data_IF_598594377928
#
_entry.id   IF_598594377928
#
_cell.length_a   1.000
_cell.length_b   1.000
_cell.length_c   1.000
_cell.angle_alpha   90.00
_cell.angle_beta   90.00
_cell.angle_gamma   90.00
#
_symmetry.space_group_name_H-M   'P 1'
#
loop_
_entity.id
_entity.type
_entity.pdbx_description
1 polymer ?
#
# COMPACT_ATOMS: atom_id res chain seq x y z
N UNK A 1 20.20 6.91 -7.30
CA UNK A 1 18.58 6.59 -6.40
C UNK A 1 18.19 5.33 -6.81
N UNK A 2 17.20 4.19 -5.78
CA UNK A 2 16.96 3.42 -5.98
C UNK A 2 15.54 3.44 -6.09
N UNK A 3 14.57 3.30 -6.80
CA UNK A 3 13.28 3.22 -6.29
C UNK A 3 12.67 1.87 -5.82
N UNK A 4 11.35 2.03 -5.34
CA UNK A 4 10.75 1.10 -5.00
C UNK A 4 9.08 1.22 -5.08
N UNK A 5 8.49 0.89 -6.35
CA UNK A 5 7.20 1.40 -6.51
C UNK A 5 6.07 0.17 -6.59
N UNK A 6 4.96 0.62 -4.96
CA UNK A 6 3.84 -0.05 -5.32
C UNK A 6 2.96 0.35 -5.64
N UNK A 7 2.28 -0.53 -6.63
CA UNK A 7 0.92 -0.51 -6.79
C UNK A 7 -0.17 -1.07 -6.31
N UNK A 8 -0.84 -0.17 -5.12
CA UNK A 8 -1.79 -0.43 -4.34
C UNK A 8 -3.16 -0.56 -4.75
N UNK A 9 -3.38 -1.74 -4.85
CA UNK A 9 -4.74 -2.25 -5.79
C UNK A 9 -6.22 -2.07 -4.74
N UNK A 10 -5.64 -2.03 -3.58
CA UNK A 10 -6.33 -1.66 -2.35
C UNK A 10 -7.92 -2.66 -2.66
N UNK A 11 -8.79 -2.02 -2.68
CA UNK A 11 -10.84 -2.75 -2.58
C UNK A 11 -10.75 -2.21 -4.93
N UNK A 12 -10.08 -1.74 -5.14
CA UNK A 12 -10.15 -1.97 -6.84
C UNK A 12 -10.36 -2.97 -7.80
N UNK A 13 -10.17 -4.18 -7.26
CA UNK A 13 -10.70 -5.39 -7.63
C UNK A 13 -12.04 -5.71 -7.22
N UNK A 14 -12.50 -4.89 -6.41
CA UNK A 14 -14.07 -5.14 -6.10
C UNK A 14 -14.56 -6.35 -6.27
N UNK A 15 -13.64 -6.87 -5.66
CA UNK A 15 -13.42 -9.10 -5.15
C UNK A 15 -14.37 -9.29 -6.53
N UNK A 16 -13.69 -9.60 -7.58
CA UNK A 16 -13.23 -10.25 -8.85
C UNK A 16 -11.88 -10.51 -9.43
N UNK A 17 -12.18 -11.61 -9.29
CA UNK A 17 -10.26 -12.49 -9.32
C UNK A 17 -10.14 -11.82 -10.80
N UNK A 18 -10.85 -11.65 -11.93
CA UNK A 18 -10.54 -11.23 -13.47
C UNK A 18 -9.85 -10.19 -13.59
N UNK A 19 -10.58 -9.24 -12.34
CA UNK A 19 -10.22 -7.21 -12.67
C UNK A 19 -8.79 -7.32 -11.58
N UNK A 20 -8.54 -8.64 -10.45
CA UNK A 20 -7.33 -8.24 -10.01
C UNK A 20 -6.14 -8.95 -10.96
N UNK A 21 -6.86 -10.14 -11.28
CA UNK A 21 -5.85 -10.69 -12.55
C UNK A 21 -5.31 -9.42 -13.66
N UNK A 22 -5.96 -9.00 -13.98
CA UNK A 22 -6.33 -7.50 -15.12
C UNK A 22 -4.91 -6.56 -14.51
N UNK A 23 -5.32 -6.51 -12.93
CA UNK A 23 -4.31 -5.35 -12.45
C UNK A 23 -3.04 -5.71 -12.21
N UNK A 24 -3.07 -7.05 -11.70
CA UNK A 24 -1.61 -7.88 -11.45
C UNK A 24 -0.38 -7.44 -12.79
N UNK A 25 -1.65 -8.11 -13.35
CA UNK A 25 -0.53 -8.05 -14.78
C UNK A 25 -0.29 -6.76 -15.30
N UNK A 26 -1.28 -6.04 -15.10
CA UNK A 26 -0.76 -4.67 -15.77
C UNK A 26 -0.24 -3.68 -15.08
N UNK A 27 -0.30 -4.22 -13.90
CA UNK A 27 1.01 -2.99 -12.38
C UNK A 27 2.27 -3.62 -12.84
N UNK A 28 2.62 -4.95 -13.27
CA UNK A 28 3.88 -5.73 -13.97
C UNK A 28 4.04 -4.77 -15.18
N UNK A 29 3.56 -4.72 -16.09
CA UNK A 29 3.37 -4.48 -17.52
C UNK A 29 4.38 -2.76 -17.48
N UNK A 30 3.61 -2.29 -15.91
CA UNK A 30 4.01 -0.81 -16.15
C UNK A 30 5.23 -0.53 -15.22
N UNK A 31 5.91 -1.78 -14.84
CA UNK A 31 7.27 -1.31 -14.52
C UNK A 31 7.16 -1.78 -13.14
N UNK A 32 5.70 -1.18 -11.95
CA UNK A 32 5.90 -1.44 -10.50
C UNK A 32 6.84 -3.13 -9.84
N UNK A 33 7.46 -2.59 -8.49
CA UNK A 33 8.50 -3.78 -7.94
C UNK A 33 7.30 -4.81 -7.08
N UNK A 34 5.58 -4.28 -6.87
CA UNK A 34 5.18 -4.83 -6.35
C UNK A 34 3.54 -4.45 -6.46
N UNK A 35 2.80 -5.47 -6.13
CA UNK A 35 1.43 -5.18 -6.07
C UNK A 35 0.83 -5.14 -4.43
N UNK A 36 -0.08 -4.97 -3.90
CA UNK A 36 -0.05 -4.47 -2.95
C UNK A 36 -2.00 -4.78 -2.32
N UNK A 37 -2.45 -5.44 -1.46
CA UNK A 37 -3.57 -5.49 -1.20
C UNK A 37 -4.16 -5.62 0.50
N UNK A 38 -5.53 -5.47 0.72
CA UNK A 38 -5.65 -5.24 2.07
C UNK A 38 -6.03 -6.70 2.42
N UNK A 39 -5.69 -7.31 3.27
CA UNK A 39 -7.03 -8.35 3.73
C UNK A 39 -7.34 -7.68 5.66
N UNK A 40 -8.17 -7.75 5.45
CA UNK A 40 -9.41 -7.01 6.29
C UNK A 40 -10.51 -8.19 6.59
N UNK A 41 -11.68 -8.03 7.50
CA UNK A 41 -12.50 -8.84 8.10
C UNK A 41 -13.54 -7.44 8.29
N UNK A 42 -14.43 -7.27 7.34
CA UNK A 42 -15.86 -6.14 7.22
C UNK A 42 -16.08 -6.19 8.42
N UNK A 43 -16.69 -7.06 8.74
CA UNK A 43 -17.12 -7.06 10.17
C UNK A 43 -16.37 -6.52 11.15
N UNK A 44 -15.16 -6.52 11.52
CA UNK A 44 -13.98 -5.86 12.58
C UNK A 44 -14.03 -4.66 12.46
N UNK A 45 -13.98 -3.84 11.01
CA UNK A 45 -13.80 -2.41 10.79
C UNK A 45 -14.99 -1.33 10.45
N UNK A 46 -15.91 -1.90 9.92
CA UNK A 46 -17.22 -1.58 9.21
C UNK A 46 -17.99 -1.58 9.84
N UNK A 47 -19.62 -0.92 10.19
CA UNK A 47 -20.43 -1.23 10.75
C UNK A 47 -21.64 -1.65 9.35
N UNK A 48 -22.50 -2.45 9.66
CA UNK A 48 -22.98 -3.36 8.86
C UNK A 48 -24.08 -2.15 7.65
N UNK A 49 -24.26 -1.17 8.56
CA UNK A 49 -25.22 0.19 7.91
C UNK A 49 -24.43 1.26 7.02
N UNK A 50 -23.18 0.86 7.09
CA UNK A 50 -22.11 1.39 6.77
C UNK A 50 -22.88 1.23 5.01
N UNK A 51 -22.76 3.05 4.33
CA UNK A 51 -23.12 3.04 2.62
C UNK A 51 -22.80 2.02 1.41
N UNK A 52 -21.28 1.74 2.22
CA UNK A 52 -20.34 1.38 1.31
C UNK A 52 -20.43 -0.54 1.40
N UNK A 53 -21.40 -0.61 2.32
CA UNK A 53 -20.94 -2.37 3.10
C UNK A 53 -21.12 -3.68 2.35
N UNK A 54 -21.67 -2.94 1.04
CA UNK A 54 -22.25 -4.57 0.48
C UNK A 54 -20.93 -4.52 -0.52
N UNK A 55 -20.36 -3.34 -1.12
CA UNK A 55 -18.56 -3.27 -1.31
C UNK A 55 -17.79 -3.79 -0.62
N UNK A 56 -17.51 -3.50 0.67
CA UNK A 56 -16.67 -3.71 1.01
C UNK A 56 -16.53 -5.08 1.16
N UNK A 57 -17.55 -5.47 1.66
CA UNK A 57 -17.71 -6.80 2.17
C UNK A 57 -17.47 -7.99 0.93
N UNK A 58 -18.00 -7.71 0.03
CA UNK A 58 -17.39 -8.77 -1.21
C UNK A 58 -15.67 -8.45 -1.87
N UNK A 59 -15.37 -6.87 -1.33
CA UNK A 59 -13.71 -6.83 -1.41
C UNK A 59 -12.75 -7.62 -0.54
N UNK A 60 -13.78 -8.18 0.32
CA UNK A 60 -12.88 -8.54 1.43
C UNK A 60 -11.93 -9.82 0.96
N UNK A 61 -10.53 -10.32 1.34
CA UNK A 61 -9.73 -11.57 1.03
C UNK A 61 -9.62 -12.31 2.01
N UNK A 62 -10.58 -13.54 1.46
CA UNK A 62 -10.43 -14.87 1.87
C UNK A 62 -8.77 -15.17 2.30
N UNK A 63 -8.48 -15.96 2.94
CA UNK A 63 -7.18 -17.22 2.48
C UNK A 63 -6.97 -18.10 1.11
N UNK A 64 -8.37 -17.96 0.78
CA UNK A 64 -8.49 -19.14 -0.40
C UNK A 64 -7.88 -17.54 -1.59
N UNK A 65 -9.09 -16.38 -1.85
CA UNK A 65 -8.45 -15.52 -2.51
C UNK A 65 -7.01 -15.11 -2.48
N UNK A 66 -6.51 -14.76 -1.22
CA UNK A 66 -5.30 -14.22 -0.98
C UNK A 66 -4.23 -15.84 -2.21
N UNK A 67 -4.35 -17.06 -1.56
CA UNK A 67 -3.80 -17.72 -2.05
C UNK A 67 -3.86 -17.45 -3.56
N UNK A 68 -5.03 -17.63 -4.16
CA UNK A 68 -4.70 -17.38 -5.82
C UNK A 68 -4.39 -15.84 -6.35
N UNK A 69 -4.28 -14.90 -5.36
CA UNK A 69 -4.11 -13.35 -5.86
C UNK A 69 -2.50 -13.56 -5.90
N UNK A 70 -1.85 -14.27 -4.61
CA UNK A 70 -0.35 -14.71 -4.30
C UNK A 70 0.28 -15.65 -5.77
N UNK A 71 -0.55 -16.67 -6.06
CA UNK A 71 0.10 -17.64 -7.47
C UNK A 71 -0.14 -16.60 -8.71
N UNK A 72 -1.00 -15.50 -8.92
CA UNK A 72 -1.26 -15.23 -10.13
C UNK A 72 0.11 -14.29 -10.30
N UNK A 73 0.10 -13.23 -9.16
CA UNK A 73 1.38 -12.57 -8.86
C UNK A 73 3.01 -13.01 -9.14
N UNK A 74 2.93 -14.03 -8.85
CA UNK A 74 4.05 -15.60 -8.59
C UNK A 74 4.13 -15.73 -10.30
N UNK A 75 3.58 -15.92 -11.08
CA UNK A 75 3.32 -16.47 -12.31
C UNK A 75 3.68 -15.08 -13.48
N UNK A 76 3.75 -13.98 -12.55
CA UNK A 76 3.94 -13.03 -13.68
C UNK A 76 5.27 -12.41 -13.34
N UNK A 77 5.87 -12.45 -12.03
CA UNK A 77 7.16 -12.37 -12.04
C UNK A 77 6.81 -10.65 -11.17
N UNK A 78 5.77 -10.71 -10.12
CA UNK A 78 5.55 -9.26 -9.24
C UNK A 78 5.77 -9.39 -7.74
N UNK A 79 6.30 -9.28 -6.90
CA UNK A 79 6.08 -8.95 -5.48
C UNK A 79 4.92 -8.75 -5.00
N UNK A 80 4.45 -10.20 -3.67
CA UNK A 80 2.83 -9.66 -3.72
C UNK A 80 3.52 -9.58 -2.34
N UNK A 81 2.20 -8.41 -1.56
CA UNK A 81 2.42 -8.59 -0.01
C UNK A 81 0.85 -8.06 0.42
N UNK A 82 0.65 -7.59 1.45
CA UNK A 82 -0.71 -7.30 2.09
C UNK A 82 -0.16 -6.06 3.02
N UNK A 83 -1.66 -5.60 3.32
CA UNK A 83 -1.66 -4.90 4.68
C UNK A 83 -2.75 -5.56 5.24
N UNK A 84 -2.18 -6.54 6.42
CA UNK A 84 -3.61 -7.41 6.97
C UNK A 84 -4.08 -6.78 8.14
N UNK A 85 -4.69 -7.28 9.05
CA UNK A 85 -5.78 -6.04 9.88
C UNK A 85 -6.30 -6.94 10.76
N UNK A 86 -6.00 -8.89 10.96
CA UNK A 86 -6.05 -9.25 12.08
C UNK A 86 -4.90 -10.46 11.93
N UNK A 87 -5.00 -11.05 13.14
CA UNK A 87 -3.57 -11.84 13.21
C UNK A 87 -3.78 -13.22 12.39
N UNK A 88 -4.52 -13.74 12.38
CA UNK A 88 -4.94 -15.08 11.24
C UNK A 88 -4.35 -14.91 9.94
N UNK A 89 -4.10 -13.67 9.65
CA UNK A 89 -3.87 -13.27 8.19
C UNK A 89 -2.48 -13.18 8.04
N UNK A 90 -1.70 -13.02 9.21
CA UNK A 90 0.08 -12.70 9.44
C UNK A 90 -0.02 -14.41 9.15
N UNK A 91 0.13 -14.78 10.16
CA UNK A 91 0.56 -16.92 9.83
C UNK A 91 -0.05 -17.06 8.48
N UNK A 92 -0.88 -16.89 8.06
CA UNK A 92 -1.61 -16.96 6.77
C UNK A 92 -0.40 -17.26 5.49
N UNK A 93 0.00 -15.61 5.77
CA UNK A 93 0.77 -14.64 4.59
C UNK A 93 2.36 -15.47 5.12
N UNK A 94 2.36 -15.88 5.90
CA UNK A 94 4.03 -16.56 6.28
C UNK A 94 4.05 -17.64 5.40
N UNK A 95 2.57 -18.75 5.22
CA UNK A 95 2.35 -19.72 4.76
C UNK A 95 3.01 -19.69 3.09
N UNK A 96 2.20 -18.17 2.62
CA UNK A 96 2.70 -17.85 1.26
C UNK A 96 3.86 -17.35 0.96
N UNK A 97 4.79 -16.82 1.73
CA UNK A 97 5.96 -16.71 1.74
C UNK A 97 6.08 -14.80 1.39
N UNK A 98 5.28 -14.36 1.74
CA UNK A 98 5.33 -12.57 1.68
C UNK A 98 6.90 -12.25 1.89
N UNK A 99 7.56 -11.41 1.32
CA UNK A 99 8.72 -10.87 1.60
C UNK A 99 8.41 -9.52 2.43
N UNK A 100 7.61 -8.74 3.08
CA UNK A 100 7.43 -7.78 3.68
C UNK A 100 5.85 -7.27 3.72
N UNK A 101 5.96 -6.58 4.96
CA UNK A 101 4.30 -6.03 5.98
C UNK A 101 4.24 -4.64 5.03
N UNK A 102 2.73 -4.25 4.64
CA UNK A 102 2.03 -2.91 4.91
C UNK A 102 1.60 -2.93 6.29
N UNK A 103 1.79 -1.38 7.23
CA UNK A 103 1.01 -1.18 8.58
C UNK A 103 0.32 0.26 7.69
N UNK A 104 -0.77 0.20 7.85
CA UNK A 104 -2.03 1.25 7.38
C UNK A 104 -2.02 1.98 8.63
N UNK A 105 -2.46 3.47 8.36
CA UNK A 105 -2.28 4.45 8.93
C UNK A 105 -3.39 4.13 9.82
N UNK A 106 -4.48 3.69 9.89
CA UNK A 106 -5.58 3.01 10.31
C UNK A 106 -4.81 1.98 11.60
N UNK A 107 -4.07 1.02 11.37
CA UNK A 107 -4.00 0.27 12.16
C UNK A 107 -2.64 0.88 13.06
N UNK A 108 -2.20 1.65 12.56
CA UNK A 108 -1.25 2.39 13.83
C UNK A 108 -2.10 3.58 15.08
N UNK A 109 -3.38 3.79 14.94
CA UNK A 109 -3.71 4.29 16.04
C UNK A 109 -4.57 3.48 17.08
N UNK A 110 -3.99 2.17 16.95
CA UNK A 110 -4.77 1.16 17.74
C UNK A 110 -6.02 1.10 18.72
N UNK A 111 -6.29 1.07 17.63
CA UNK A 111 -8.15 1.65 18.15
C UNK A 111 -9.36 0.51 17.59
N UNK A 112 -8.87 -0.61 16.16
CA UNK A 112 -9.53 -1.46 15.52
C UNK A 112 -9.02 -2.66 16.54
N UNK A 113 -10.55 -3.49 16.41
CA UNK A 113 -9.90 -4.79 16.95
C UNK A 113 -8.96 -5.57 16.57
N UNK A 114 -8.27 -5.99 17.75
CA UNK A 114 -6.57 -7.07 17.17
C UNK A 114 -5.52 -5.86 16.34
N UNK A 115 -5.62 -4.46 16.03
CA UNK A 115 -4.78 -3.42 15.70
C UNK A 115 -3.15 -4.18 16.79
N UNK A 116 -2.92 -4.28 17.77
CA UNK A 116 -2.10 -3.94 18.68
C UNK A 116 -1.25 -5.62 18.83
N UNK A 117 -2.23 -6.82 18.31
CA UNK A 117 -2.13 -8.12 17.99
C UNK A 117 -1.32 -8.71 17.01
N UNK A 118 -2.02 -7.68 16.00
CA UNK A 118 -1.99 -7.60 14.66
C UNK A 118 -0.20 -7.15 14.31
N UNK A 119 0.39 -6.30 14.72
CA UNK A 119 1.72 -5.18 14.88
C UNK A 119 2.42 -6.15 15.17
N UNK A 120 1.99 -6.46 16.86
CA UNK A 120 3.06 -7.72 17.29
C UNK A 120 3.59 -9.00 16.33
N UNK A 121 2.43 -9.57 15.91
CA UNK A 121 2.67 -10.87 15.10
C UNK A 121 3.59 -10.03 14.03
N UNK A 122 3.40 -9.13 13.11
CA UNK A 122 4.16 -8.86 12.52
C UNK A 122 5.60 -8.88 12.48
N UNK A 123 5.81 -7.86 13.78
CA UNK A 123 7.11 -8.25 14.56
C UNK A 123 8.09 -9.02 14.63
N UNK A 124 6.89 -10.36 14.99
CA UNK A 124 7.88 -11.51 15.46
C UNK A 124 7.95 -11.82 14.12
N UNK A 125 7.66 -11.84 13.17
CA UNK A 125 8.44 -12.33 11.65
C UNK A 125 9.62 -11.66 11.63
N UNK A 126 10.16 -10.92 11.82
CA UNK A 126 11.34 -9.49 11.70
C UNK A 126 11.38 -9.32 10.15
N UNK A 127 10.30 -9.45 9.64
CA UNK A 127 10.41 -9.10 8.01
C UNK A 127 10.81 -7.54 7.89
N UNK A 128 10.89 -7.17 6.84
CA UNK A 128 10.55 -5.37 6.79
C UNK A 128 9.46 -5.20 6.80
N UNK A 129 9.13 -3.74 7.19
CA UNK A 129 7.75 -3.26 7.52
C UNK A 129 7.77 -1.89 6.73
N UNK A 130 6.72 -1.57 5.88
CA UNK A 130 6.20 -0.48 5.30
C UNK A 130 4.72 0.35 6.31
N UNK A 131 5.91 1.35 6.93
CA UNK A 131 4.88 1.95 7.99
C UNK A 131 4.47 3.18 7.17
N UNK A 132 2.52 3.52 7.04
CA UNK A 132 1.99 4.85 6.87
C UNK A 132 1.29 5.01 8.40
N UNK A 133 1.20 6.62 8.68
CA UNK A 133 0.71 7.09 9.96
C UNK A 133 -0.01 8.60 9.56
N UNK A 134 -0.54 8.50 8.34
CA UNK A 134 -0.87 9.73 8.08
C UNK A 134 -3.06 9.84 8.62
N UNK A 135 -3.29 9.25 9.28
CA UNK A 135 -4.27 9.17 10.59
C UNK A 135 -3.65 9.79 12.04
N UNK A 136 -2.39 9.78 12.14
CA UNK A 136 -1.45 10.01 13.37
C UNK A 136 -1.33 8.78 14.16
N UNK A 137 -1.08 8.79 15.59
CA UNK A 137 -0.97 7.52 16.15
C UNK A 137 0.46 7.94 16.41
N UNK A 138 0.52 7.32 18.01
CA UNK A 138 1.99 6.92 18.59
C UNK A 138 3.38 6.68 17.72
N UNK A 139 4.03 7.49 17.31
CA UNK A 139 5.18 6.88 16.79
C UNK A 139 6.28 6.11 17.40
N UNK A 140 6.64 6.70 18.41
CA UNK A 140 7.71 6.01 19.53
C UNK A 140 6.83 4.31 20.16
N UNK A 141 5.84 4.43 19.83
CA UNK A 141 5.50 3.38 20.82
C UNK A 141 5.42 1.80 19.30
N UNK A 142 4.95 2.61 18.05
CA UNK A 142 5.46 1.79 16.85
C UNK A 142 6.54 1.25 16.14
N UNK A 143 7.45 2.36 16.68
CA UNK A 143 9.22 2.16 16.64
C UNK A 143 9.02 1.20 17.29
N UNK A 144 9.29 1.15 18.98
CA UNK A 144 9.05 0.61 19.66
C UNK A 144 8.96 -1.34 19.60
N UNK A 145 7.51 -1.45 19.07
CA UNK A 145 6.73 -2.28 18.59
C UNK A 145 7.97 -3.17 17.23
N UNK A 146 8.18 -2.39 16.46
CA UNK A 146 9.15 -3.10 15.21
C UNK A 146 10.80 -2.96 15.32
N UNK A 147 10.87 -2.70 16.84
CA UNK A 147 12.11 -2.55 17.08
C UNK A 147 13.67 -3.12 16.33
N UNK A 148 13.22 -4.77 16.03
CA UNK A 148 14.45 -5.29 15.46
C UNK A 148 13.85 -5.48 13.80
N UNK A 149 13.04 -4.76 13.59
CA UNK A 149 12.44 -5.23 11.89
C UNK A 149 12.86 -3.80 11.06
N UNK A 150 13.58 -3.79 10.11
CA UNK A 150 13.73 -2.98 8.89
C UNK A 150 12.30 -1.99 8.99
N UNK A 151 12.48 -0.91 8.78
CA UNK A 151 11.78 0.18 8.83
C UNK A 151 11.48 0.88 7.32
N UNK A 152 10.55 1.13 6.98
CA UNK A 152 10.54 2.51 5.88
C UNK A 152 9.03 3.05 6.64
N UNK A 153 9.70 4.01 6.67
CA UNK A 153 8.21 5.07 7.00
C UNK A 153 7.65 5.97 5.75
N UNK A 154 6.53 5.81 5.63
CA UNK A 154 5.40 6.65 4.45
C UNK A 154 5.44 7.79 4.89
N UNK A 155 5.57 9.18 4.45
CA UNK A 155 4.67 10.01 4.56
C UNK A 155 3.30 9.90 3.63
N UNK A 156 2.32 9.98 4.33
CA UNK A 156 0.67 9.86 4.16
C UNK A 156 0.14 10.67 4.41
N UNK A 157 -1.39 11.66 3.72
CA UNK A 157 -2.00 12.31 4.58
C UNK A 157 -3.56 11.29 3.71
N UNK A 158 -4.13 10.78 4.94
CA UNK A 158 -5.29 9.74 5.02
C UNK A 158 -6.63 10.56 4.34
N UNK A 159 -6.35 11.25 3.07
CA UNK A 159 -7.75 11.97 2.93
C UNK A 159 -7.45 11.37 1.59
N UNK A 160 -8.79 11.21 0.84
CA UNK A 160 -9.23 10.27 -0.74
C UNK A 160 -10.16 10.74 -1.41
N UNK A 161 -9.91 11.60 -2.28
CA UNK A 161 -8.37 12.21 -2.57
C UNK A 161 -7.72 13.50 -2.13
N UNK A 162 -6.33 13.38 -1.67
CA UNK A 162 -5.58 14.49 -1.01
C UNK A 162 -5.64 15.62 -2.00
N UNK A 163 -5.74 16.56 -1.90
CA UNK A 163 -5.63 17.58 -2.76
C UNK A 163 -3.42 17.96 -2.58
N UNK A 164 -3.19 18.62 -3.18
CA UNK A 164 -1.76 18.63 -3.83
C UNK A 164 -1.17 19.39 -2.52
N UNK A 165 -1.69 20.91 -2.35
CA UNK A 165 -1.59 22.01 -1.71
C UNK A 165 -1.51 21.77 -0.34
N UNK A 166 -1.97 20.49 -0.03
CA UNK A 166 -1.94 20.09 2.01
C UNK A 166 -1.11 19.52 1.88
N UNK A 167 0.22 18.85 0.67
CA UNK A 167 1.69 18.29 1.21
C UNK A 167 2.93 19.17 2.15
N UNK A 168 3.13 19.21 3.42
CA UNK A 168 3.80 19.50 3.99
C UNK A 168 5.38 19.44 3.26
N UNK A 169 5.63 19.67 2.11
CA UNK A 169 7.14 19.30 1.32
C UNK A 169 8.50 18.84 2.57
N UNK A 170 8.60 20.14 3.27
CA UNK A 170 9.55 20.16 4.30
C UNK A 170 9.40 19.11 4.93
N UNK A 171 8.38 18.47 5.57
CA UNK A 171 8.19 17.31 6.58
C UNK A 171 8.23 15.73 5.52
N UNK A 172 7.50 15.99 4.30
CA UNK A 172 7.42 14.63 3.22
C UNK A 172 9.19 14.02 2.86
N UNK A 173 10.01 15.05 3.08
CA UNK A 173 11.54 14.74 2.13
C UNK A 173 12.02 13.97 3.47
N UNK A 174 11.60 14.36 4.80
CA UNK A 174 12.35 13.32 6.30
C UNK A 174 12.18 11.66 6.08
N UNK A 175 10.78 11.42 5.22
CA UNK A 175 10.59 10.04 5.29
C UNK A 175 11.23 9.39 4.30
N UNK A 176 11.22 8.35 3.87
CA UNK A 176 11.92 7.63 3.10
C UNK A 176 10.86 6.58 1.88
N UNK A 177 9.55 6.82 2.36
CA UNK A 177 8.52 6.47 1.86
C UNK A 177 7.55 7.57 1.17
N UNK A 178 6.84 7.68 0.45
CA UNK A 178 5.33 8.24 -0.17
C UNK A 178 4.54 7.23 -0.01
N UNK A 179 3.28 7.52 0.34
CA UNK A 179 1.85 6.73 0.10
C UNK A 179 1.09 8.12 -0.48
N UNK A 180 1.14 7.72 -1.73
CA UNK A 180 0.71 9.03 -2.54
C UNK A 180 -0.79 9.20 -2.68
N UNK A 181 -2.13 9.70 -2.04
CA UNK A 181 -3.24 9.83 -2.36
C UNK A 181 -3.91 10.93 -2.82
N UNK A 182 -2.98 11.96 -3.79
CA UNK A 182 -3.55 12.70 -4.47
C UNK A 182 -3.75 12.45 -5.65
N UNK A 183 -4.51 12.88 -6.71
CA UNK A 183 -4.80 13.21 -8.26
C UNK A 183 -3.92 12.66 -8.75
N UNK A 184 -3.43 11.91 -9.98
CA UNK A 184 -2.64 11.59 -10.81
C UNK A 184 -1.06 11.07 -10.10
N UNK A 185 -0.02 11.21 -11.03
CA UNK A 185 0.99 11.17 -10.79
C UNK A 185 2.14 12.34 -10.11
N UNK A 186 1.85 13.45 -9.96
CA UNK A 186 2.25 14.75 -9.68
C UNK A 186 3.15 14.88 -8.59
N UNK A 187 2.31 14.63 -7.30
CA UNK A 187 3.02 14.66 -6.04
C UNK A 187 4.12 13.47 -5.93
N UNK A 188 4.05 12.07 -6.62
CA UNK A 188 5.16 11.17 -6.65
C UNK A 188 5.83 11.54 -6.99
N UNK A 189 6.28 12.35 -8.40
CA UNK A 189 7.27 13.07 -9.26
C UNK A 189 7.43 13.92 -8.28
N UNK A 190 7.13 14.84 -7.43
CA UNK A 190 8.00 15.84 -6.99
C UNK A 190 8.55 15.13 -6.15
N UNK A 191 8.31 14.54 -5.03
CA UNK A 191 9.03 13.49 -3.63
C UNK A 191 9.98 12.79 -4.40
N UNK A 192 10.37 12.72 -5.41
CA UNK A 192 11.28 11.75 -5.85
C UNK A 192 12.19 12.25 -6.57
N UNK A 193 11.93 13.99 -7.33
CA UNK A 193 12.71 14.96 -7.37
C UNK A 193 13.51 15.50 -6.15
N UNK A 194 12.58 15.67 -5.01
CA UNK A 194 13.29 16.11 -4.14
C UNK A 194 14.26 15.33 -2.93
N UNK A 195 13.61 13.78 -3.04
CA UNK A 195 14.66 12.78 -2.67
C UNK A 195 16.38 12.88 -3.23
N UNK A 196 15.88 12.85 -5.00
CA UNK A 196 17.16 12.78 -5.49
C UNK A 196 18.41 13.84 -5.01
N UNK A 197 17.33 15.16 -4.76
CA UNK A 197 17.98 16.07 -4.60
C UNK A 197 19.08 16.12 -3.18
N UNK A 198 18.13 15.32 -2.20
CA UNK A 198 19.12 14.92 -1.04
C UNK A 198 19.96 14.08 -1.10
N UNK A 199 20.04 13.33 -2.59
CA UNK A 199 21.29 12.24 -2.41
C UNK A 199 20.79 10.77 -1.78
N UNK A 200 19.29 10.65 -1.49
CA UNK A 200 19.00 9.80 -0.94
C UNK A 200 18.74 8.20 -1.77
N UNK A 201 19.49 7.31 -1.30
CA UNK A 201 19.88 6.13 -1.66
C UNK A 201 18.58 5.37 -2.24
N UNK A 202 17.98 4.89 -1.22
CA UNK A 202 16.46 4.31 -1.93
C UNK A 202 15.20 5.19 -1.35
N UNK A 203 14.12 5.07 -2.33
CA UNK A 203 12.38 5.49 -1.82
C UNK A 203 11.72 4.54 -2.11
N UNK A 204 10.71 4.51 -1.13
CA UNK A 204 9.48 3.51 -1.84
C UNK A 204 8.60 4.89 -1.98
N UNK A 205 7.84 4.21 -3.19
CA UNK A 205 6.41 5.10 -3.59
C UNK A 205 5.50 4.00 -3.63
N UNK A 206 4.19 4.52 -2.56
CA UNK A 206 2.78 3.84 -3.30
C UNK A 206 1.88 4.29 -3.44
N UNK A 207 1.25 4.18 -5.08
CA UNK A 207 -0.04 4.85 -5.61
C UNK A 207 -0.89 3.95 -5.84
N UNK A 208 -2.05 4.38 -5.44
CA UNK A 208 -3.41 3.23 -6.00
C UNK A 208 -3.70 3.27 -7.36
N UNK A 209 -3.82 2.10 -7.40
CA UNK A 209 -4.15 1.60 -9.14
C UNK A 209 -5.35 1.19 -9.55
N UNK A 210 -5.95 1.75 -10.55
CA UNK A 210 -7.81 1.04 -11.00
C UNK A 210 -7.41 0.42 -12.15
N UNK A 211 -8.31 -0.04 -12.36
CA UNK A 211 -9.06 0.04 -13.95
C UNK A 211 -9.71 0.97 -14.26
N UNK A 212 -9.86 1.27 -15.29
CA UNK A 212 -10.57 2.57 -16.05
C UNK A 212 -12.50 2.34 -15.79
N UNK A 213 -12.72 1.27 -15.38
CA UNK A 213 -14.13 1.11 -15.29
C UNK A 213 -14.33 0.45 -13.31
N UNK A 214 -13.61 1.15 -12.80
CA UNK A 214 -13.64 0.63 -11.39
C UNK A 214 -14.43 1.89 -10.46
N UNK A 215 -15.12 1.47 -9.68
CA UNK A 215 -15.71 2.13 -8.67
C UNK A 215 -15.68 2.34 -7.35
N UNK A 216 -14.77 1.39 -7.05
CA UNK A 216 -14.73 1.28 -5.83
C UNK A 216 -14.51 2.78 -4.48
N UNK A 217 -14.47 2.56 -3.41
CA UNK A 217 -13.94 3.81 -2.71
C UNK A 217 -12.64 4.59 -2.70
N UNK A 218 -11.76 3.74 -3.17
CA UNK A 218 -10.26 3.79 -3.72
C UNK A 218 -10.46 4.51 -5.62
N UNK A 219 -11.08 4.07 -5.66
CA UNK A 219 -10.92 4.59 -7.29
C UNK A 219 -10.77 6.40 -7.44
N UNK A 220 -11.25 7.34 -6.32
CA UNK A 220 -11.42 8.45 -6.90
C UNK A 220 -9.93 8.78 -6.74
N UNK A 221 -9.05 8.45 -5.94
CA UNK A 221 -7.69 8.66 -5.63
C UNK A 221 -6.58 7.49 -6.16
N UNK A 222 -6.97 6.91 -7.07
CA UNK A 222 -6.42 5.99 -8.01
C UNK A 222 -5.72 6.53 -9.70
N UNK A 223 -4.71 6.11 -9.67
CA UNK A 223 -4.62 6.18 -11.13
C UNK A 223 -4.79 4.82 -12.15
N UNK A 224 -5.12 4.98 -13.44
CA UNK A 224 -4.81 3.95 -14.15
C UNK A 224 -3.64 3.41 -14.09
N UNK A 225 -3.71 2.26 -15.38
CA UNK A 225 -2.77 1.60 -15.78
C UNK A 225 -1.77 2.20 -16.27
N UNK A 226 -2.25 2.76 -17.42
CA UNK A 226 -1.06 4.10 -17.97
C UNK A 226 -0.79 5.24 -17.45
N UNK A 227 -1.20 5.99 -16.84
CA UNK A 227 -0.31 6.58 -15.52
C UNK A 227 0.17 6.39 -14.48
N UNK A 228 0.25 4.98 -14.15
CA UNK A 228 1.20 4.44 -13.36
C UNK A 228 2.70 3.72 -14.37
N UNK A 229 2.58 3.52 -15.79
CA UNK A 229 3.45 3.31 -16.68
C UNK A 229 4.46 4.68 -16.91
N UNK A 230 3.06 5.40 -17.41
CA UNK A 230 4.14 6.87 -17.15
C UNK A 230 5.02 7.29 -16.13
N UNK A 231 4.62 7.09 -14.18
CA UNK A 231 5.05 7.46 -13.53
C UNK A 231 6.22 6.89 -12.55
N UNK A 232 6.32 5.34 -13.62
CA UNK A 232 7.27 4.54 -13.32
C UNK A 232 8.77 4.79 -14.17
N UNK A 233 8.47 5.14 -15.64
CA UNK A 233 9.03 5.89 -16.73
C UNK A 233 9.67 7.13 -16.33
N UNK A 234 9.00 8.28 -15.42
CA UNK A 234 9.29 9.38 -14.61
C UNK A 234 10.40 9.12 -13.56
N UNK A 235 10.00 8.06 -12.59
CA UNK A 235 10.82 8.01 -11.55
C UNK A 235 12.06 7.52 -11.90
N UNK A 236 12.33 6.26 -13.09
CA UNK A 236 13.34 5.66 -13.42
C UNK A 236 14.65 6.85 -14.29
N UNK A 237 13.81 7.69 -14.93
CA UNK A 237 14.12 9.15 -15.72
C UNK A 237 14.87 9.67 -14.25
N UNK A 238 14.29 10.30 -13.62
CA UNK A 238 15.10 10.94 -12.15
C UNK A 238 15.85 10.26 -11.50
N UNK A 239 16.06 8.61 -11.36
CA UNK A 239 17.17 7.90 -11.15
C UNK A 239 18.28 7.87 -11.75
N UNK A 240 18.43 8.42 -12.87
CA UNK A 240 19.78 8.65 -13.71
C UNK A 240 20.17 10.30 -13.73
N UNK A 241 19.36 10.99 -13.29
CA UNK A 241 20.38 12.48 -12.73
C UNK A 241 21.18 12.47 -11.65
#
# INVERSE_FOLDING_TARGET
MKSFIVAEIASNWEGSLSKATKLIQESKNAGANAVKFQMWRADDLYNKKHPNWKFIKKSEITFEKAKKLKKIADKVGIEFFCSAFYPDAIEFLEKLKVKRYKIASRTCLLKDPYSLETLQEKAITKKPVIISMGMGGNRKKIENIFSKNQKTFCYCISEYPTDISKIDWKDAIKFDGFSDHTLGITASIIFAVLKKQQKSKNILIEKHVKLNNSRGPDASSSIDTEELSELVKKIHQIEKL
#
